data_IF_700576767419
#
_entry.id   IF_700576767419
#
_cell.length_a   1.000
_cell.length_b   1.000
_cell.length_c   1.000
_cell.angle_alpha   90.00
_cell.angle_beta   90.00
_cell.angle_gamma   90.00
#
_symmetry.space_group_name_H-M   'P 1'
#
loop_
_entity.id
_entity.type
_entity.pdbx_description
1 polymer ?
#
# COMPACT_ATOMS: atom_id res chain seq x y z
N UNK A 1 21.29 11.90 -11.88
CA UNK A 1 21.13 10.49 -11.35
C UNK A 1 20.26 9.53 -11.18
N UNK A 2 20.54 8.46 -11.40
CA UNK A 2 19.69 7.37 -11.77
C UNK A 2 18.71 7.08 -10.74
N UNK A 3 17.88 7.82 -10.14
CA UNK A 3 16.82 7.96 -8.98
C UNK A 3 15.89 6.89 -9.51
N UNK A 4 15.75 5.72 -9.97
CA UNK A 4 14.47 4.46 -9.89
C UNK A 4 15.03 4.06 -8.77
N UNK A 5 13.83 3.22 -8.40
CA UNK A 5 14.05 2.09 -7.46
C UNK A 5 14.84 0.90 -8.23
N UNK A 6 15.91 0.31 -7.49
CA UNK A 6 16.19 -0.52 -7.45
C UNK A 6 16.05 -1.93 -7.65
N UNK A 7 14.96 -2.45 -7.34
CA UNK A 7 14.57 -3.53 -7.12
C UNK A 7 13.34 -3.44 -8.19
N UNK A 8 12.48 -2.68 -8.22
CA UNK A 8 11.00 -2.43 -8.42
C UNK A 8 11.64 -2.49 -9.90
N UNK A 9 10.49 -3.83 -10.48
CA UNK A 9 10.22 -4.20 -11.84
C UNK A 9 9.06 -4.71 -12.19
N UNK A 10 8.53 -3.94 -13.19
CA UNK A 10 7.25 -4.82 -14.08
C UNK A 10 8.21 -5.42 -15.00
N UNK A 11 7.81 -6.38 -15.12
CA UNK A 11 8.17 -7.46 -16.25
C UNK A 11 7.03 -8.37 -16.52
N UNK A 12 6.02 -8.50 -16.03
CA UNK A 12 4.62 -9.13 -16.41
C UNK A 12 3.30 -8.56 -16.23
N UNK A 13 2.17 -8.31 -17.21
CA UNK A 13 1.02 -7.53 -17.47
C UNK A 13 0.42 -8.03 -16.28
N UNK A 14 -0.56 -7.10 -15.86
CA UNK A 14 -1.96 -8.04 -15.31
C UNK A 14 -2.51 -8.37 -16.00
N UNK A 15 -3.09 -9.93 -15.59
CA UNK A 15 -3.95 -10.78 -16.09
C UNK A 15 -4.94 -11.04 -15.00
N UNK A 16 -6.11 -10.36 -15.60
CA UNK A 16 -7.17 -10.68 -15.13
C UNK A 16 -8.20 -12.18 -14.66
N UNK A 17 -9.39 -12.18 -14.42
CA UNK A 17 -9.79 -13.54 -15.15
C UNK A 17 -10.67 -14.16 -15.64
N UNK A 18 -10.41 -13.21 -16.99
CA UNK A 18 -10.85 -12.76 -18.07
C UNK A 18 -10.03 -12.12 -19.70
N UNK A 19 -9.36 -11.81 -19.15
CA UNK A 19 -8.31 -11.20 -20.32
C UNK A 19 -7.08 -11.19 -20.14
N UNK A 20 -6.65 -12.06 -20.92
CA UNK A 20 -4.71 -13.04 -21.30
C UNK A 20 -4.37 -11.82 -22.31
N UNK A 21 -3.35 -10.73 -22.13
CA UNK A 21 -2.58 -9.97 -22.67
C UNK A 21 -1.78 -11.01 -24.06
N UNK A 22 -2.02 -10.59 -25.16
CA UNK A 22 -0.84 -11.33 -26.34
C UNK A 22 0.25 -11.45 -26.01
N UNK A 23 1.04 -10.35 -25.36
CA UNK A 23 2.10 -10.08 -24.75
C UNK A 23 2.51 -9.96 -23.48
N UNK A 24 2.29 -11.00 -22.47
CA UNK A 24 1.99 -10.65 -21.40
C UNK A 24 3.46 -10.13 -20.27
N UNK A 25 5.04 -10.83 -21.14
CA UNK A 25 6.11 -11.00 -20.25
C UNK A 25 6.58 -11.95 -20.31
N UNK A 26 7.72 -12.29 -19.10
CA UNK A 26 7.98 -13.18 -19.08
C UNK A 26 8.88 -13.66 -17.84
N UNK A 27 8.77 -12.48 -17.21
CA UNK A 27 10.05 -12.36 -15.67
C UNK A 27 8.68 -12.25 -15.36
N UNK A 28 9.45 -12.71 -13.65
CA UNK A 28 8.23 -11.65 -12.35
C UNK A 28 8.07 -10.75 -11.97
N UNK A 29 7.44 -9.97 -11.82
CA UNK A 29 7.33 -8.91 -11.15
C UNK A 29 7.73 -8.35 -9.87
N UNK A 30 8.45 -7.57 -9.22
CA UNK A 30 9.19 -7.39 -8.21
C UNK A 30 8.86 -6.11 -7.97
N UNK A 31 9.29 -6.03 -6.58
CA UNK A 31 9.10 -4.72 -5.58
C UNK A 31 9.39 -5.11 -4.17
N UNK A 32 10.24 -3.90 -3.45
CA UNK A 32 10.22 -4.25 -1.35
C UNK A 32 9.00 -3.30 -1.31
N UNK A 33 8.98 -3.96 0.32
CA UNK A 33 8.20 -2.77 0.98
C UNK A 33 8.43 -1.77 1.67
N UNK A 34 9.64 -1.44 1.55
CA UNK A 34 10.38 -0.13 1.59
C UNK A 34 10.46 0.97 0.05
N UNK A 35 10.74 0.21 -0.83
CA UNK A 35 10.58 0.85 -1.97
C UNK A 35 9.13 1.36 -2.30
N UNK A 36 8.09 0.40 -1.77
CA UNK A 36 6.68 0.70 -2.01
C UNK A 36 6.55 1.75 -0.71
N UNK A 37 6.92 1.76 0.90
CA UNK A 37 6.66 2.99 1.47
C UNK A 37 7.15 4.37 0.83
N UNK A 38 8.27 4.37 0.31
CA UNK A 38 9.52 5.45 -0.33
C UNK A 38 8.74 6.15 -1.12
N UNK A 39 8.21 5.16 -2.15
CA UNK A 39 7.02 5.70 -3.23
C UNK A 39 5.81 6.35 -2.95
N UNK A 40 4.94 6.01 -1.34
CA UNK A 40 3.42 6.23 -0.80
C UNK A 40 4.00 7.62 -0.20
N UNK A 41 5.40 7.80 0.60
CA UNK A 41 5.45 8.85 1.61
C UNK A 41 5.89 10.34 -0.18
N UNK A 42 6.70 9.80 -1.10
CA UNK A 42 6.77 10.83 -2.02
C UNK A 42 5.16 11.35 -2.79
N UNK A 43 4.58 10.67 -3.00
CA UNK A 43 3.13 10.56 -3.40
C UNK A 43 2.59 11.53 -2.51
N UNK A 44 2.38 11.55 -1.56
CA UNK A 44 1.89 12.32 0.59
C UNK A 44 2.56 13.61 0.39
N UNK A 45 3.81 13.54 0.10
CA UNK A 45 4.24 14.39 0.03
C UNK A 45 4.59 15.70 -1.56
N UNK A 46 4.07 15.18 -1.91
CA UNK A 46 3.34 16.17 -3.21
C UNK A 46 4.59 16.22 -4.12
N UNK A 47 5.92 14.91 -4.09
CA UNK A 47 7.43 15.43 -5.03
C UNK A 47 7.27 15.20 -6.68
N UNK A 48 5.82 14.51 -6.68
CA UNK A 48 5.74 14.13 -8.06
C UNK A 48 4.56 14.84 -9.00
N UNK A 49 4.84 15.73 -10.13
CA UNK A 49 3.25 15.61 -10.85
C UNK A 49 2.23 14.77 -11.27
N UNK A 50 1.08 15.78 -10.71
CA UNK A 50 0.12 14.75 -10.55
C UNK A 50 0.21 13.54 -9.27
N UNK A 51 0.46 13.80 -8.28
CA UNK A 51 0.51 13.19 -6.82
C UNK A 51 -1.22 13.73 -6.11
N UNK A 52 -1.49 14.82 -6.71
CA UNK A 52 -3.10 14.94 -5.94
C UNK A 52 -3.97 13.85 -6.68
N UNK A 53 -3.85 13.48 -8.26
CA UNK A 53 -4.96 12.57 -8.39
C UNK A 53 -4.53 10.97 -7.90
N UNK A 54 -3.26 11.22 -7.50
CA UNK A 54 -2.96 9.73 -7.25
C UNK A 54 -3.89 9.63 -5.26
N UNK A 55 -3.26 10.98 -4.81
CA UNK A 55 -3.57 10.96 -3.02
C UNK A 55 -5.50 10.33 -3.52
N UNK A 56 -6.36 11.53 -4.45
CA UNK A 56 -7.34 11.30 -4.55
C UNK A 56 -8.23 9.83 -4.77
N UNK A 57 -7.41 9.44 -5.87
CA UNK A 57 -7.69 8.10 -6.17
C UNK A 57 -7.28 7.22 -5.06
N UNK A 58 -6.24 6.93 -4.18
CA UNK A 58 -6.17 6.07 -3.31
C UNK A 58 -6.86 6.19 -2.04
N UNK A 59 -7.72 7.46 -1.35
CA UNK A 59 -8.81 8.10 -0.92
C UNK A 59 -9.96 7.31 -1.47
N UNK A 60 -10.15 7.21 -2.52
CA UNK A 60 -11.14 6.57 -3.31
C UNK A 60 -11.01 4.67 -3.41
N UNK A 61 -10.30 4.22 -2.98
CA UNK A 61 -9.66 2.82 -3.10
C UNK A 61 -11.67 2.16 -2.41
N UNK A 62 -12.04 1.03 -3.26
CA UNK A 62 -13.18 0.78 -3.00
C UNK A 62 -12.88 -0.93 -1.94
N UNK A 63 -11.56 -1.10 -1.90
CA UNK A 63 -11.40 -2.59 -1.20
C UNK A 63 -10.87 -1.87 0.21
N UNK A 64 -11.40 -2.06 1.09
CA UNK A 64 -11.35 -1.51 2.29
C UNK A 64 -11.35 -2.90 3.46
N UNK A 65 -10.67 -3.44 2.82
CA UNK A 65 -10.65 -5.14 3.83
C UNK A 65 -9.07 -5.05 4.67
N UNK A 66 -8.29 -3.69 4.49
CA UNK A 66 -7.08 -3.84 5.18
C UNK A 66 -6.84 -2.82 5.68
N UNK A 67 -6.29 -1.81 5.71
CA UNK A 67 -5.56 -0.36 6.28
C UNK A 67 -6.83 0.12 6.52
N UNK A 68 -7.75 0.76 5.74
CA UNK A 68 -8.98 1.34 6.41
C UNK A 68 -9.68 0.45 7.70
N UNK A 69 -10.02 -0.74 7.93
CA UNK A 69 -10.65 -1.56 8.40
C UNK A 69 -9.85 -1.98 9.88
N UNK A 70 -8.34 -2.12 9.86
CA UNK A 70 -7.46 -1.63 10.60
C UNK A 70 -7.52 -0.53 12.08
N UNK A 71 -7.96 0.67 10.99
CA UNK A 71 -8.15 1.95 11.89
C UNK A 71 -9.45 3.06 11.83
N UNK A 72 -10.19 2.85 10.91
CA UNK A 72 -11.50 2.88 11.23
C UNK A 72 -12.54 3.61 12.60
N UNK A 73 -12.02 2.72 13.58
CA UNK A 73 -12.46 2.44 14.66
C UNK A 73 -11.65 3.16 15.82
N UNK A 74 -10.49 3.73 15.13
CA UNK A 74 -9.22 4.21 16.33
C UNK A 74 -9.09 5.68 16.43
N UNK A 75 -9.72 6.30 17.14
CA UNK A 75 -9.85 7.89 18.03
C UNK A 75 -8.64 8.79 17.26
N UNK A 76 -8.76 9.52 17.12
CA UNK A 76 -7.18 10.51 17.36
C UNK A 76 -6.41 10.04 15.43
N UNK A 77 -6.90 8.65 14.74
CA UNK A 77 -6.21 8.28 13.79
C UNK A 77 -7.22 8.40 12.39
N UNK A 78 -7.17 8.97 11.40
CA UNK A 78 -7.46 9.14 10.20
C UNK A 78 -7.23 8.35 8.92
N UNK A 79 -7.76 7.42 8.12
CA UNK A 79 -7.33 7.18 7.14
C UNK A 79 -7.33 7.90 5.98
N UNK A 80 -6.31 7.79 5.23
CA UNK A 80 -5.71 9.01 4.37
C UNK A 80 -6.30 8.24 2.49
N UNK A 81 -6.10 6.93 2.69
CA UNK A 81 -6.01 6.17 1.33
C UNK A 81 -5.27 5.11 2.03
N UNK A 82 -5.47 3.99 0.68
CA UNK A 82 -3.98 2.63 0.87
C UNK A 82 -4.48 1.99 -0.59
N UNK A 83 -3.46 1.07 -0.97
CA UNK A 83 -3.29 0.35 -1.83
C UNK A 83 -2.90 -0.63 -1.30
N UNK A 84 -3.89 -1.85 -1.63
CA UNK A 84 -3.90 -3.53 -1.60
C UNK A 84 -3.03 -4.14 -3.14
N UNK A 85 -2.32 -5.38 -2.37
CA UNK A 85 -1.62 -6.18 -3.25
C UNK A 85 -1.98 -7.98 -2.72
N UNK A 86 -2.33 -8.82 -3.78
CA UNK A 86 -2.41 -9.92 -3.49
C UNK A 86 -1.95 -10.42 -4.78
N UNK A 87 -1.28 -11.34 -4.18
CA UNK A 87 -1.13 -12.87 -4.92
C UNK A 87 -0.75 -14.09 -4.29
N UNK A 88 -0.58 -15.30 -5.54
CA UNK A 88 -0.69 -16.69 -4.71
C UNK A 88 0.36 -17.06 -3.53
N UNK A 89 1.04 -16.47 -3.23
CA UNK A 89 1.92 -16.33 -2.33
C UNK A 89 2.01 -15.36 -1.12
N UNK A 90 1.34 -13.99 -1.17
CA UNK A 90 1.38 -12.98 -0.79
C UNK A 90 0.47 -12.00 -0.42
N UNK A 91 0.18 -11.43 0.63
CA UNK A 91 -1.01 -9.89 0.47
C UNK A 91 -0.29 -9.05 1.34
N UNK A 92 -0.59 -7.68 0.61
CA UNK A 92 0.03 -6.79 1.75
C UNK A 92 -1.10 -5.60 1.40
N UNK A 93 -0.60 -4.41 2.25
CA UNK A 93 -1.37 -3.21 1.63
C UNK A 93 -0.06 -2.00 2.16
N UNK A 94 -0.19 -0.87 1.45
CA UNK A 94 0.39 0.22 1.91
C UNK A 94 -0.44 1.25 1.96
N UNK A 95 -0.37 1.85 3.33
CA UNK A 95 -1.55 2.92 4.04
C UNK A 95 -1.29 3.85 4.35
N UNK A 96 -1.72 5.05 3.98
CA UNK A 96 -1.51 6.22 4.88
C UNK A 96 -2.62 6.91 5.61
N UNK A 97 -1.83 7.25 6.84
CA UNK A 97 -2.96 8.11 7.74
C UNK A 97 -1.97 9.26 8.68
N UNK A 98 -2.90 10.04 9.17
CA UNK A 98 -2.88 11.12 9.45
C UNK A 98 -3.18 10.45 11.33
N UNK A 99 -2.19 11.05 12.31
CA UNK A 99 -2.07 11.16 13.07
C UNK A 99 -1.47 12.15 14.04
N UNK A 100 -2.17 12.88 14.92
CA UNK A 100 -1.68 14.19 15.70
C UNK A 100 -0.57 15.20 14.56
N UNK A 101 -1.37 15.70 13.51
CA UNK A 101 -0.76 16.61 12.82
C UNK A 101 -0.23 16.21 11.79
N UNK A 102 0.13 14.60 11.22
CA UNK A 102 1.77 14.69 10.69
C UNK A 102 0.79 12.81 9.85
N UNK A 103 1.50 12.71 8.53
CA UNK A 103 0.64 11.70 7.59
C UNK A 103 2.35 10.55 8.33
N UNK A 104 1.65 9.29 8.18
CA UNK A 104 2.28 8.28 7.93
C UNK A 104 1.82 7.23 7.38
N UNK A 105 3.07 6.85 6.75
CA UNK A 105 2.82 5.63 5.57
C UNK A 105 3.50 4.14 6.54
N UNK A 106 2.77 3.07 5.95
CA UNK A 106 3.13 1.95 6.62
C UNK A 106 3.04 0.88 5.69
N UNK A 107 4.02 0.41 5.07
CA UNK A 107 3.52 -0.93 4.51
C UNK A 107 3.54 -2.09 4.87
N UNK A 108 2.46 -3.40 5.41
CA UNK A 108 2.39 -4.65 5.42
C UNK A 108 2.32 -5.58 4.79
N UNK A 109 3.06 -6.43 4.45
CA UNK A 109 2.86 -7.77 3.69
C UNK A 109 3.10 -9.32 4.68
N UNK A 110 2.01 -10.15 4.36
CA UNK A 110 2.17 -11.37 4.71
C UNK A 110 2.02 -12.49 3.91
N UNK A 111 2.93 -13.66 4.06
CA UNK A 111 3.41 -14.50 3.11
C UNK A 111 2.63 -15.91 3.94
N UNK A 112 1.79 -15.72 4.50
CA UNK A 112 1.11 -17.07 5.15
C UNK A 112 0.24 -17.69 4.89
N UNK A 113 -0.18 -17.37 3.41
CA UNK A 113 -1.59 -17.71 2.72
C UNK A 113 -3.16 -16.98 3.36
N UNK A 114 -3.25 -15.71 3.15
CA UNK A 114 -4.31 -15.15 3.39
C UNK A 114 -5.40 -14.63 4.81
N UNK A 115 -4.76 -14.17 5.84
CA UNK A 115 -5.38 -13.76 6.44
C UNK A 115 -4.98 -12.18 7.11
N UNK A 116 -6.27 -11.62 6.60
CA UNK A 116 -6.60 -10.24 6.63
C UNK A 116 -6.31 -9.42 7.97
N UNK A 117 -6.71 -10.76 8.69
CA UNK A 117 -7.05 -10.17 10.39
C UNK A 117 -5.49 -10.02 10.95
N UNK A 118 -4.33 -10.54 10.54
CA UNK A 118 -2.99 -10.24 10.88
C UNK A 118 -2.58 -8.82 10.39
N UNK A 119 -2.74 -8.14 9.27
CA UNK A 119 -2.47 -7.29 8.77
C UNK A 119 -2.91 -5.92 9.30
N UNK A 120 -4.45 -6.49 9.47
CA UNK A 120 -5.09 -5.35 10.19
C UNK A 120 -4.87 -5.14 11.75
N UNK A 121 -3.98 -6.45 12.54
CA UNK A 121 -3.93 -6.05 13.73
C UNK A 121 -2.46 -5.93 13.87
N UNK A 122 -1.52 -5.75 13.14
CA UNK A 122 -0.38 -5.45 12.77
C UNK A 122 -0.61 -3.53 11.94
N UNK A 123 -1.19 -3.32 11.23
CA UNK A 123 -1.19 -1.82 10.91
C UNK A 123 -1.95 -1.28 12.43
N UNK A 124 -2.85 -1.78 13.14
CA UNK A 124 -4.04 -1.00 14.16
C UNK A 124 -2.99 -1.32 15.32
N UNK A 125 -1.87 -1.67 15.49
CA UNK A 125 -0.99 -1.70 16.93
C UNK A 125 -0.23 -0.47 16.77
N UNK A 126 0.55 -0.60 15.37
CA UNK A 126 1.34 0.35 14.66
C UNK A 126 0.86 1.67 14.86
N UNK A 127 -0.43 1.91 14.33
CA UNK A 127 -1.64 3.29 14.94
C UNK A 127 -1.71 3.81 16.16
N UNK A 128 -1.91 2.80 17.16
CA UNK A 128 -1.89 2.88 18.54
C UNK A 128 -1.04 3.14 18.77
N UNK A 129 0.18 2.77 18.63
CA UNK A 129 1.31 2.31 19.16
C UNK A 129 1.85 4.27 18.80
N UNK A 130 1.56 4.57 18.10
CA UNK A 130 2.13 5.96 17.08
C UNK A 130 1.30 7.31 18.39
N UNK A 131 -0.04 6.48 18.37
CA UNK A 131 -0.79 7.77 18.72
C UNK A 131 -0.95 7.92 20.24
N UNK A 132 0.27 6.97 20.96
CA UNK A 132 0.35 7.12 22.19
C UNK A 132 2.19 7.21 22.82
N UNK A 133 2.65 7.93 21.81
CA UNK A 133 4.41 8.08 22.11
C UNK A 133 4.56 8.76 21.08
#
# INVERSE_FOLDING_TARGET
>A
KDGGHRVTRVNYKLVGNRIKPKNMGRRPNRITGDELTEMMVQIYNREHPGSDVLIEALANQKDLLLGYAAVKDLEGVEWLGEKTGENSKAMGTTVAMYIDGQIYIVTVTDNRGGRDPQIRKCIRAIADYILHN
#
